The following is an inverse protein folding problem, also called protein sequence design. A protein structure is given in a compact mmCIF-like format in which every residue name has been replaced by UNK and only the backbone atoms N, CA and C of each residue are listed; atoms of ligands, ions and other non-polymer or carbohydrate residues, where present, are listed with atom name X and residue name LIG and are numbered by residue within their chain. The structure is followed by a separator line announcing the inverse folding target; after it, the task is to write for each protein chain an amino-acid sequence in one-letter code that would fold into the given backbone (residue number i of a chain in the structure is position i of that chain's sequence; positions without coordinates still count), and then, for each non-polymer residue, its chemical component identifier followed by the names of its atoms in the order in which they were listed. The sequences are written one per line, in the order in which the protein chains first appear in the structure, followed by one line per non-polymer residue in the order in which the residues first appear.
data_IF_615864204632
#
_entry.id   IF_615864204632
#
_cell.length_a   1.000
_cell.length_b   1.000
_cell.length_c   1.000
_cell.angle_alpha   90.00
_cell.angle_beta   90.00
_cell.angle_gamma   90.00
#
_symmetry.space_group_name_H-M   'P 1'
#
loop_
_entity.id
_entity.type
_entity.pdbx_description
1 polymer ?
#
# COMPACT_ATOMS: atom_id res chain seq x y z
N UNK A 1 17.76 -69.46 -14.29
CA UNK A 1 17.13 -68.74 -15.18
C UNK A 1 15.74 -68.51 -14.60
N UNK A 2 15.10 -67.29 -14.05
CA UNK A 2 13.81 -67.12 -13.46
C UNK A 2 13.84 -65.87 -13.79
N UNK A 3 12.75 -65.48 -14.77
CA UNK A 3 12.21 -64.02 -14.76
C UNK A 3 11.19 -63.76 -14.41
N UNK A 4 10.89 -63.15 -13.22
CA UNK A 4 9.86 -62.26 -12.84
C UNK A 4 9.46 -60.78 -12.49
N UNK A 5 9.35 -60.13 -13.50
CA UNK A 5 9.23 -58.63 -13.05
C UNK A 5 7.79 -58.55 -13.18
N UNK A 6 6.91 -57.95 -12.18
CA UNK A 6 5.56 -57.96 -11.72
C UNK A 6 5.53 -56.54 -12.12
N UNK A 7 4.32 -56.45 -12.64
CA UNK A 7 3.51 -54.90 -13.24
C UNK A 7 2.54 -54.74 -11.72
N UNK A 8 3.27 -53.76 -11.43
CA UNK A 8 2.10 -52.94 -10.33
C UNK A 8 1.89 -51.73 -10.31
N UNK A 9 1.50 -50.60 -10.93
CA UNK A 9 0.62 -50.15 -10.65
C UNK A 9 0.60 -49.13 -9.34
N UNK A 10 0.73 -47.94 -8.95
CA UNK A 10 0.78 -47.73 -7.17
C UNK A 10 0.82 -45.87 -7.31
N UNK A 11 0.72 -44.96 -8.02
CA UNK A 11 1.07 -43.69 -8.17
C UNK A 11 -0.33 -43.48 -7.13
N UNK A 12 -0.11 -42.74 -6.00
CA UNK A 12 -0.94 -42.12 -5.09
C UNK A 12 0.20 -41.01 -4.41
N UNK A 13 0.54 -40.05 -5.29
CA UNK A 13 0.40 -38.17 -5.04
C UNK A 13 -0.46 -38.15 -4.17
N UNK A 14 -0.12 -38.00 -3.01
CA UNK A 14 -0.91 -37.29 -1.96
C UNK A 14 -0.92 -35.85 -2.39
N UNK A 15 -1.73 -34.95 -2.98
CA UNK A 15 -1.85 -33.52 -3.23
C UNK A 15 -2.25 -32.48 -1.76
N UNK A 16 -1.69 -32.69 -1.02
CA UNK A 16 -1.80 -31.84 0.21
C UNK A 16 -1.86 -30.14 0.18
N UNK A 17 -3.73 -30.23 0.11
CA UNK A 17 -3.55 -28.57 -0.40
C UNK A 17 -3.45 -27.72 0.96
N UNK A 18 -1.84 -27.56 1.07
CA UNK A 18 -1.85 -26.44 1.56
C UNK A 18 -2.67 -25.04 1.26
N UNK A 19 -3.99 -24.43 2.11
CA UNK A 19 -4.31 -23.71 1.90
C UNK A 19 -3.39 -22.30 2.55
N UNK A 20 -2.55 -21.65 1.14
CA UNK A 20 -2.37 -20.40 1.70
C UNK A 20 -3.10 -19.24 2.11
N UNK A 21 -2.88 -19.26 3.24
CA UNK A 21 -3.06 -18.03 3.90
C UNK A 21 -2.24 -16.79 3.34
N UNK A 22 -2.02 -16.49 2.51
CA UNK A 22 -1.33 -15.37 2.11
C UNK A 22 -1.82 -14.03 3.25
N UNK A 23 -0.92 -13.32 3.27
CA UNK A 23 -1.03 -12.69 4.18
C UNK A 23 -1.83 -11.60 3.78
N UNK A 24 -3.13 -10.60 3.93
CA UNK A 24 -3.49 -9.67 2.67
C UNK A 24 -2.77 -8.87 3.02
N UNK A 25 -2.01 -8.32 1.89
CA UNK A 25 -0.83 -7.80 1.39
C UNK A 25 -1.27 -6.54 1.95
N UNK A 26 -0.49 -5.81 2.92
CA UNK A 26 -0.93 -4.36 3.15
C UNK A 26 -1.12 -3.51 1.86
N UNK A 27 -2.77 -2.90 1.63
CA UNK A 27 -2.71 -2.23 0.36
C UNK A 27 -1.41 -1.55 0.12
N UNK A 28 -0.36 -1.69 -0.67
CA UNK A 28 0.41 -0.65 -1.08
C UNK A 28 -0.48 0.56 -1.88
N UNK A 29 -0.31 1.42 -1.30
CA UNK A 29 -0.97 2.62 -1.79
C UNK A 29 -0.77 3.24 -3.60
N UNK A 30 -1.45 3.18 -3.98
CA UNK A 30 -0.90 3.62 -5.64
C UNK A 30 -0.34 4.51 -6.10
N UNK A 31 1.22 4.03 -6.88
CA UNK A 31 1.94 4.99 -6.85
C UNK A 31 1.79 6.50 -7.84
N UNK A 32 1.15 6.44 -7.89
CA UNK A 32 0.61 7.74 -8.85
C UNK A 32 0.37 8.38 -7.59
N UNK A 33 -0.28 8.23 -6.51
CA UNK A 33 -1.11 8.96 -5.45
C UNK A 33 0.28 9.03 -4.80
N UNK A 34 1.39 8.35 -4.31
CA UNK A 34 2.29 8.74 -3.13
C UNK A 34 3.58 10.05 -4.19
N UNK A 35 3.25 9.94 -5.74
CA UNK A 35 3.74 10.66 -6.51
C UNK A 35 3.31 12.05 -6.22
N UNK A 36 2.17 12.03 -6.41
CA UNK A 36 1.56 13.51 -6.57
C UNK A 36 1.42 14.13 -5.40
N UNK A 37 1.58 13.19 -3.90
CA UNK A 37 1.60 13.69 -2.85
C UNK A 37 3.01 14.26 -2.83
N UNK A 38 3.77 13.74 -3.10
CA UNK A 38 5.26 14.53 -3.16
C UNK A 38 5.54 15.74 -4.09
N UNK A 39 4.97 15.76 -5.22
CA UNK A 39 4.91 16.78 -5.91
C UNK A 39 4.09 18.20 -5.45
N UNK A 40 2.91 17.95 -4.68
CA UNK A 40 2.27 18.98 -3.84
C UNK A 40 3.09 19.05 -2.80
N UNK A 41 3.74 18.23 -1.87
CA UNK A 41 4.46 18.97 -0.34
C UNK A 41 5.86 19.47 -1.28
N UNK A 42 6.57 19.10 -2.23
CA UNK A 42 7.70 19.95 -3.06
C UNK A 42 7.27 21.40 -3.32
N UNK A 43 6.00 21.94 -3.84
CA UNK A 43 5.36 22.79 -4.07
C UNK A 43 4.55 23.91 -2.96
N UNK A 44 4.84 23.45 -1.88
CA UNK A 44 4.20 24.01 -0.84
C UNK A 44 5.82 25.06 -0.57
N UNK A 45 5.42 26.47 0.08
CA UNK A 45 5.67 27.42 0.58
C UNK A 45 6.48 27.61 1.75
N UNK A 46 7.69 27.68 2.45
CA UNK A 46 8.40 27.25 3.19
C UNK A 46 8.00 27.55 4.06
N UNK A 47 6.69 28.67 4.49
CA UNK A 47 5.93 28.57 5.39
C UNK A 47 4.95 27.06 6.03
N UNK A 48 4.96 26.33 5.00
CA UNK A 48 4.37 25.26 4.82
C UNK A 48 5.44 23.42 5.32
N UNK A 49 6.58 23.98 5.61
CA UNK A 49 7.72 22.95 5.73
C UNK A 49 7.14 22.11 6.16
N UNK A 50 6.59 22.16 7.51
CA UNK A 50 6.03 21.08 8.16
C UNK A 50 4.99 19.84 7.76
N UNK A 51 4.06 20.45 6.66
CA UNK A 51 3.70 19.14 6.16
C UNK A 51 4.61 18.07 5.90
N UNK A 52 3.57 16.91 5.82
CA UNK A 52 3.98 15.77 5.62
C UNK A 52 2.92 14.29 4.76
N UNK A 53 3.40 13.37 4.46
CA UNK A 53 2.66 12.73 3.99
C UNK A 53 2.70 11.08 4.54
N UNK A 54 1.39 10.25 4.96
CA UNK A 54 2.00 9.07 5.48
C UNK A 54 0.70 8.11 4.69
N UNK A 55 1.32 6.95 4.70
CA UNK A 55 0.27 5.89 3.45
C UNK A 55 -0.33 5.24 4.56
N UNK A 56 -1.64 5.14 4.80
CA UNK A 56 -2.18 4.02 5.58
C UNK A 56 -2.16 2.64 5.18
N UNK A 57 -2.76 2.31 5.96
CA UNK A 57 -2.66 0.44 6.08
C UNK A 57 -3.74 -0.13 4.79
N UNK A 58 -4.56 1.10 4.29
CA UNK A 58 -5.39 0.53 3.19
C UNK A 58 -5.36 1.13 2.31
N UNK A 59 -3.91 1.73 1.58
CA UNK A 59 -3.78 2.22 0.62
C UNK A 59 -3.46 3.71 0.07
N UNK A 60 -4.39 4.32 1.70
CA UNK A 60 -4.90 5.53 1.42
C UNK A 60 -3.52 6.47 1.77
N UNK A 61 -3.26 7.52 1.23
CA UNK A 61 -2.67 8.39 0.98
C UNK A 61 -2.84 9.74 1.85
N UNK A 62 -2.82 10.21 2.92
CA UNK A 62 -2.95 11.10 3.76
C UNK A 62 -1.70 12.17 3.86
N UNK A 63 -2.39 13.40 3.28
CA UNK A 63 -1.45 14.55 3.97
C UNK A 63 -1.83 15.84 4.80
N UNK A 64 -0.92 15.91 5.25
CA UNK A 64 -1.43 16.94 6.52
C UNK A 64 -0.18 18.05 5.98
N UNK A 65 -0.94 19.27 6.18
CA UNK A 65 -0.75 20.22 5.70
C UNK A 65 -0.43 21.40 6.55
N UNK A 66 0.71 21.79 7.47
CA UNK A 66 0.58 22.92 8.48
C UNK A 66 1.72 23.44 8.05
N UNK A 67 1.31 24.94 7.50
CA UNK A 67 1.33 26.37 7.57
C UNK A 67 1.41 27.25 9.06
N UNK A 68 2.94 27.78 9.68
CA UNK A 68 2.93 28.84 10.03
C UNK A 68 3.68 30.18 9.72
N UNK A 69 3.40 31.02 8.96
CA UNK A 69 3.42 32.59 8.85
C UNK A 69 2.77 33.46 9.02
N UNK A 70 3.73 34.72 9.25
CA UNK A 70 2.94 36.15 9.40
C UNK A 70 1.82 36.05 10.89
N UNK A 71 2.40 35.17 11.55
CA UNK A 71 1.38 35.03 13.17
C UNK A 71 0.38 34.32 12.86
N UNK A 72 0.11 33.48 11.76
CA UNK A 72 -1.02 32.73 11.32
C UNK A 72 -0.74 31.37 10.87
N UNK A 73 -1.84 30.38 11.50
CA UNK A 73 -1.40 29.14 11.55
C UNK A 73 -2.49 28.34 10.86
N UNK A 74 -2.38 27.21 9.58
CA UNK A 74 -3.27 26.15 9.44
C UNK A 74 -2.75 24.96 9.39
N UNK A 75 -3.89 24.04 9.85
CA UNK A 75 -3.56 22.46 9.72
C UNK A 75 -4.97 21.85 8.97
N UNK A 76 -4.49 21.49 7.54
CA UNK A 76 -5.26 21.28 6.76
C UNK A 76 -4.63 19.70 6.52
N UNK A 77 -6.00 18.75 5.93
CA UNK A 77 -5.75 17.38 6.14
C UNK A 77 -6.74 17.05 4.71
N UNK A 78 -5.94 16.24 3.90
CA UNK A 78 -6.43 15.60 2.62
C UNK A 78 -5.95 14.26 2.44
N UNK A 79 -7.00 12.88 2.33
CA UNK A 79 -6.47 12.14 2.26
C UNK A 79 -7.20 11.98 0.62
N UNK A 80 -6.57 10.96 -0.06
CA UNK A 80 -6.11 10.29 -1.46
C UNK A 80 -6.32 9.00 -1.44
N UNK A 81 -7.55 7.99 -1.97
CA UNK A 81 -7.22 6.80 -2.55
C UNK A 81 -7.49 6.70 -4.07
N UNK A 82 -6.46 5.21 -4.77
CA UNK A 82 -7.08 5.59 -5.98
C UNK A 82 -7.14 6.76 -7.19
N UNK A 83 -6.29 7.22 -6.67
CA UNK A 83 -6.56 8.56 -7.93
C UNK A 83 -7.95 9.73 -7.19
N UNK A 84 -8.45 8.88 -6.19
CA UNK A 84 -9.71 10.14 -5.95
C UNK A 84 -9.72 10.72 -4.15
N UNK A 85 -9.46 11.85 -4.55
CA UNK A 85 -9.62 13.11 -3.32
C UNK A 85 -11.16 12.24 -2.04
N UNK A 86 -11.02 11.63 -1.17
CA UNK A 86 -11.60 11.47 -0.09
C UNK A 86 -12.51 11.90 0.74
N UNK A 87 -11.25 12.63 1.51
CA UNK A 87 -11.42 13.36 2.64
C UNK A 87 -10.48 14.97 2.29
N UNK A 88 -11.13 15.99 2.38
CA UNK A 88 -10.67 17.31 2.73
C UNK A 88 -10.82 18.62 3.85
N UNK A 89 -10.27 18.57 5.29
CA UNK A 89 -10.54 19.22 6.02
C UNK A 89 -9.59 20.58 6.37
#
# INVERSE_FOLDING_TARGET
MKRNIGSGAGFLMMATLAAAWAPAHAADANPADVAQADKFLAQLPASCGASSKTVADDGTVNIRIKCDGNGKKMDGFVAIKDGIVTKIE
#
